data_IF_373324186888
#
_entry.id   IF_373324186888
#
_cell.length_a   1.000
_cell.length_b   1.000
_cell.length_c   1.000
_cell.angle_alpha   90.00
_cell.angle_beta   90.00
_cell.angle_gamma   90.00
#
_symmetry.space_group_name_H-M   'P 1'
#
loop_
_entity.id
_entity.type
_entity.pdbx_description
1 polymer ?
#
# COMPACT_ATOMS: atom_id res chain seq x y z
N UNK A 1 -18.77 -6.98 5.94
CA UNK A 1 -18.24 -6.08 7.00
C UNK A 1 -19.10 -5.75 8.21
N UNK A 2 -18.91 -6.03 9.63
CA UNK A 2 -19.37 -5.26 10.76
C UNK A 2 -19.58 -3.44 10.41
N UNK A 3 -20.38 -3.16 10.93
CA UNK A 3 -19.99 -1.62 10.92
C UNK A 3 -19.20 -1.04 11.64
N UNK A 4 -19.10 -1.80 12.68
CA UNK A 4 -17.45 -1.32 14.12
C UNK A 4 -16.30 -1.57 13.44
N UNK A 5 -16.18 -2.24 12.37
CA UNK A 5 -15.25 -1.93 12.06
C UNK A 5 -14.61 -1.40 10.88
N UNK A 6 -15.29 -0.61 9.75
CA UNK A 6 -15.21 0.27 9.30
C UNK A 6 -15.55 1.62 9.81
N UNK A 7 -16.01 1.67 11.12
CA UNK A 7 -15.73 2.97 11.25
C UNK A 7 -14.88 3.88 12.72
N UNK A 8 -14.01 2.43 12.88
CA UNK A 8 -12.85 2.52 14.14
C UNK A 8 -12.09 2.70 13.28
N UNK A 9 -11.39 3.93 12.48
CA UNK A 9 -10.51 4.53 11.21
C UNK A 9 -10.08 5.67 12.01
N UNK A 10 -8.99 5.94 12.49
CA UNK A 10 -8.33 6.87 13.12
C UNK A 10 -6.85 7.50 12.36
N UNK A 11 -6.83 8.91 12.04
CA UNK A 11 -5.65 8.92 11.11
C UNK A 11 -4.93 10.11 12.12
N UNK A 12 -3.87 9.77 11.94
CA UNK A 12 -2.99 10.35 12.67
C UNK A 12 -1.75 11.27 11.54
N UNK A 13 -1.86 12.96 11.47
CA UNK A 13 -0.82 13.39 10.91
C UNK A 13 0.37 13.35 11.78
N UNK A 14 1.15 12.74 11.28
CA UNK A 14 3.01 13.61 11.23
C UNK A 14 3.32 14.71 11.01
N UNK A 15 3.06 15.40 11.79
CA UNK A 15 3.10 17.11 11.20
C UNK A 15 5.40 16.94 11.03
N UNK A 16 5.49 17.40 9.79
CA UNK A 16 6.48 17.19 9.53
C UNK A 16 7.65 18.33 8.96
N UNK A 17 6.92 19.32 8.94
CA UNK A 17 6.89 21.03 8.88
C UNK A 17 5.68 21.40 8.38
N UNK A 18 5.35 22.80 8.37
CA UNK A 18 4.29 24.13 8.15
C UNK A 18 2.73 22.74 7.83
N UNK A 19 2.22 23.29 8.48
CA UNK A 19 0.39 22.90 8.28
C UNK A 19 -0.32 23.12 7.04
N UNK A 20 0.70 24.11 6.62
CA UNK A 20 -0.11 24.60 5.32
C UNK A 20 0.09 24.13 4.04
N UNK A 21 1.54 23.19 4.30
CA UNK A 21 1.62 22.38 2.68
C UNK A 21 0.93 20.69 3.15
N UNK A 22 -0.18 20.55 2.82
CA UNK A 22 -1.35 19.39 2.77
C UNK A 22 -0.58 18.40 2.32
N UNK A 23 0.59 18.41 1.31
CA UNK A 23 1.49 17.76 0.59
C UNK A 23 2.72 16.56 0.92
N UNK A 24 2.85 17.10 1.80
CA UNK A 24 4.02 16.20 2.68
C UNK A 24 3.45 15.96 4.55
N UNK A 25 1.94 15.19 4.59
CA UNK A 25 2.08 14.96 5.70
C UNK A 25 1.52 13.77 5.49
N UNK A 26 1.58 12.57 5.95
CA UNK A 26 1.50 11.35 5.57
C UNK A 26 0.81 10.98 7.41
N UNK A 27 -0.58 10.74 6.42
CA UNK A 27 -1.54 10.44 7.78
C UNK A 27 -1.42 8.51 8.14
N UNK A 28 -0.99 8.21 8.76
CA UNK A 28 -1.06 6.67 9.58
C UNK A 28 -2.27 6.73 9.69
N UNK A 29 -3.06 5.66 9.34
CA UNK A 29 -4.47 4.84 9.60
C UNK A 29 -3.82 3.79 10.74
N UNK A 30 -4.79 3.91 11.86
CA UNK A 30 -4.99 3.03 12.53
C UNK A 30 -6.51 2.33 12.39
N UNK A 31 -6.45 1.06 12.50
CA UNK A 31 -7.38 0.19 12.15
C UNK A 31 -7.73 -0.90 13.35
N UNK A 32 -8.39 -1.50 13.71
CA UNK A 32 -9.26 -2.09 14.71
C UNK A 32 -8.52 -3.18 14.52
N UNK A 33 -8.05 -4.09 16.17
CA UNK A 33 -7.51 -5.34 15.90
C UNK A 33 -7.51 -6.36 15.40
N UNK A 34 -9.02 -6.83 15.12
CA UNK A 34 -10.32 -7.56 14.64
C UNK A 34 -9.80 -7.47 12.98
N UNK A 35 -9.72 -6.18 12.50
CA UNK A 35 -9.41 -5.83 10.64
C UNK A 35 -8.27 -6.09 10.54
N UNK A 36 -6.84 -6.06 11.11
CA UNK A 36 -5.84 -6.55 10.89
C UNK A 36 -5.57 -7.47 10.62
N UNK A 37 -6.43 -8.40 12.06
CA UNK A 37 -6.27 -10.11 11.54
C UNK A 37 -7.28 -10.73 10.31
N UNK A 38 -7.89 -10.04 10.03
CA UNK A 38 -8.75 -10.05 8.59
C UNK A 38 -7.93 -10.07 7.64
N UNK A 39 -7.29 -9.09 7.85
CA UNK A 39 -6.15 -8.41 6.49
C UNK A 39 -5.38 -9.43 6.10
N UNK A 40 -5.15 -10.03 7.24
CA UNK A 40 -3.59 -10.83 7.20
C UNK A 40 -4.17 -11.91 6.38
N UNK A 41 -5.52 -12.41 6.84
CA UNK A 41 -5.69 -13.86 6.03
C UNK A 41 -6.20 -13.65 4.93
N UNK A 42 -6.88 -12.82 4.37
CA UNK A 42 -7.20 -12.33 2.99
C UNK A 42 -5.98 -12.07 2.50
N UNK A 43 -4.71 -11.57 2.93
CA UNK A 43 -3.19 -11.49 1.86
C UNK A 43 -2.81 -12.70 1.95
N UNK A 44 -2.33 -13.54 2.90
CA UNK A 44 -2.23 -14.93 2.92
C UNK A 44 -2.84 -15.69 1.55
N UNK A 45 -4.33 -15.77 1.30
CA UNK A 45 -5.19 -16.26 0.37
C UNK A 45 -4.54 -15.66 -0.91
N UNK A 46 -4.37 -14.04 -0.82
CA UNK A 46 -4.22 -14.08 -2.48
C UNK A 46 -2.61 -14.08 -2.79
N UNK A 47 -1.76 -14.22 -1.69
CA UNK A 47 -0.37 -14.70 -1.99
C UNK A 47 -0.34 -16.39 -2.79
N UNK A 48 -1.55 -17.07 -2.34
CA UNK A 48 -1.50 -18.27 -2.38
C UNK A 48 -2.23 -18.90 -4.28
N UNK A 49 -2.87 -17.98 -4.40
CA UNK A 49 -3.57 -17.51 -5.88
C UNK A 49 -2.35 -16.87 -6.41
N UNK A 50 -1.72 -15.92 -6.44
CA UNK A 50 -1.30 -15.08 -7.14
C UNK A 50 0.41 -15.46 -7.61
N UNK A 51 -0.01 -14.96 -8.85
CA UNK A 51 2.19 -15.71 -9.20
C UNK A 51 2.79 -14.19 -8.96
N UNK A 52 3.88 -13.70 -8.40
CA UNK A 52 4.52 -12.71 -8.28
C UNK A 52 5.71 -13.02 -8.99
N UNK A 53 6.26 -11.67 -9.50
CA UNK A 53 7.01 -11.86 -10.83
C UNK A 53 8.65 -12.13 -9.80
N UNK A 54 9.68 -12.72 -10.28
CA UNK A 54 11.26 -12.78 -9.49
C UNK A 54 11.48 -11.27 -9.51
N UNK A 55 11.28 -10.18 -10.03
CA UNK A 55 12.17 -9.05 -10.54
C UNK A 55 11.60 -8.63 -9.13
N UNK A 56 10.22 -8.14 -8.80
CA UNK A 56 9.66 -7.92 -7.41
C UNK A 56 10.54 -8.21 -6.27
N UNK A 57 11.17 -7.38 -5.19
CA UNK A 57 12.07 -7.05 -4.29
C UNK A 57 11.13 -6.73 -3.50
N UNK A 58 10.17 -6.03 -3.58
CA UNK A 58 9.40 -4.84 -2.40
C UNK A 58 8.57 -6.07 -1.90
N UNK A 59 8.32 -6.01 -0.13
CA UNK A 59 7.04 -6.89 0.07
C UNK A 59 7.20 -8.43 -0.36
N UNK A 60 8.21 -8.81 -0.23
CA UNK A 60 8.16 -10.19 -0.59
C UNK A 60 9.22 -10.91 0.66
N UNK A 61 8.86 -11.66 1.49
CA UNK A 61 9.96 -12.48 2.14
C UNK A 61 11.02 -12.75 1.53
N UNK A 62 11.69 -12.84 2.48
CA UNK A 62 13.27 -13.31 2.51
C UNK A 62 14.02 -12.68 1.02
N UNK A 63 13.74 -11.34 1.04
CA UNK A 63 14.04 -10.16 0.02
C UNK A 63 14.15 -8.65 0.81
N UNK A 64 15.69 -8.88 0.84
CA UNK A 64 15.77 -7.56 1.45
C UNK A 64 16.29 -6.46 0.29
N UNK A 65 16.18 -4.98 1.08
CA UNK A 65 16.61 -4.10 0.03
C UNK A 65 18.17 -4.14 0.24
N UNK A 66 18.85 -4.72 0.95
CA UNK A 66 20.74 -5.01 1.30
C UNK A 66 20.55 -5.92 -0.16
N UNK A 67 19.81 -6.78 -0.25
CA UNK A 67 20.41 -7.60 -1.26
C UNK A 67 20.39 -7.19 -2.67
N UNK A 68 18.99 -6.08 -2.74
CA UNK A 68 18.97 -5.74 -4.57
C UNK A 68 20.33 -4.29 -4.39
N UNK A 69 20.26 -3.79 -3.32
CA UNK A 69 21.93 -2.48 -3.61
C UNK A 69 23.12 -3.29 -3.90
N UNK A 70 23.22 -4.60 -3.00
CA UNK A 70 24.10 -5.24 -3.17
C UNK A 70 24.33 -6.01 -4.94
N UNK A 71 23.39 -6.36 -5.22
CA UNK A 71 22.84 -6.42 -6.74
C UNK A 71 23.85 -5.42 -7.71
N UNK A 72 22.71 -4.21 -7.35
CA UNK A 72 23.08 -3.43 -7.83
C UNK A 72 24.25 -2.93 -8.01
N UNK A 73 25.01 -2.91 -7.06
CA UNK A 73 26.55 -2.92 -7.05
C UNK A 73 27.33 -3.66 -7.44
N UNK A 74 26.96 -5.13 -8.02
CA UNK A 74 27.84 -6.00 -8.34
C UNK A 74 27.71 -5.58 -10.01
N UNK A 75 26.26 -4.94 -10.49
CA UNK A 75 25.99 -4.60 -12.29
C UNK A 75 26.59 -3.54 -12.63
N UNK A 76 26.92 -2.13 -11.51
CA UNK A 76 27.58 -1.63 -12.08
C UNK A 76 29.74 -1.58 -11.91
N UNK A 77 29.98 -2.47 -11.05
CA UNK A 77 31.17 -3.42 -11.13
C UNK A 77 31.09 -3.55 -12.62
N UNK A 78 30.58 -4.67 -12.99
CA UNK A 78 30.78 -5.55 -14.29
C UNK A 78 30.72 -4.47 -15.36
N UNK A 79 29.72 -3.78 -15.53
CA UNK A 79 29.90 -2.64 -16.50
C UNK A 79 30.97 -1.85 -16.78
N UNK A 80 31.53 -1.38 -15.56
CA UNK A 80 33.02 -0.37 -15.38
C UNK A 80 34.29 -1.63 -15.97
N UNK A 81 33.61 -2.24 -15.26
CA UNK A 81 34.69 -3.46 -16.34
C UNK A 81 34.65 -3.91 -17.47
N UNK A 82 34.30 -3.99 -17.83
CA UNK A 82 33.80 -3.81 -19.44
C UNK A 82 34.27 -2.95 -20.28
N UNK A 83 33.83 -1.63 -19.76
CA UNK A 83 34.31 -0.31 -20.38
C UNK A 83 32.78 0.03 -20.87
N UNK A 84 31.51 -0.70 -20.69
CA UNK A 84 30.17 -0.42 -21.73
C UNK A 84 29.34 0.67 -21.42
N UNK A 85 28.93 1.46 -22.27
CA UNK A 85 28.22 2.53 -21.56
C UNK A 85 26.92 1.93 -21.06
N UNK A 86 26.92 2.63 -20.05
CA UNK A 86 25.48 2.56 -19.10
C UNK A 86 24.82 3.54 -18.70
N UNK A 87 23.43 3.68 -18.58
CA UNK A 87 22.34 4.77 -17.97
C UNK A 87 21.57 4.09 -17.19
N UNK A 88 21.89 4.67 -15.64
CA UNK A 88 21.45 4.56 -14.62
C UNK A 88 19.35 5.26 -15.32
N UNK A 89 18.37 4.68 -14.68
CA UNK A 89 17.47 5.59 -15.14
C UNK A 89 15.87 4.56 -13.76
N UNK A 90 15.89 5.92 -13.02
CA UNK A 90 15.06 5.55 -12.05
C UNK A 90 13.99 5.91 -12.36
N UNK A 91 12.53 5.47 -11.65
CA UNK A 91 11.22 5.44 -11.79
C UNK A 91 10.88 5.60 -10.42
N UNK A 92 9.91 6.70 -9.90
CA UNK A 92 9.02 6.67 -8.91
C UNK A 92 7.49 6.65 -9.15
N UNK A 93 6.51 6.28 -8.68
CA UNK A 93 4.78 6.54 -8.81
C UNK A 93 4.49 7.58 -8.04
N UNK A 94 4.18 8.89 -8.86
CA UNK A 94 3.60 9.43 -7.71
C UNK A 94 2.25 9.01 -7.15
N UNK A 95 2.50 8.73 -5.52
CA UNK A 95 1.30 8.15 -4.96
C UNK A 95 -0.11 7.81 -5.69
N UNK A 96 -1.01 6.99 -5.71
CA UNK A 96 -2.34 7.70 -6.12
C UNK A 96 -3.05 8.64 -5.11
N UNK A 97 -3.51 10.01 -5.10
CA UNK A 97 -4.35 10.70 -4.77
C UNK A 97 -5.92 10.11 -4.78
N UNK A 98 -5.92 9.61 -5.95
CA UNK A 98 -7.22 8.56 -5.83
C UNK A 98 -7.28 7.46 -5.09
N UNK A 99 -8.10 6.62 -4.34
CA UNK A 99 -9.12 6.38 -4.46
C UNK A 99 -9.40 5.18 -5.27
N UNK A 100 -9.24 3.85 -4.98
CA UNK A 100 -9.43 2.64 -5.99
C UNK A 100 -9.14 3.83 -7.31
N UNK A 101 -8.23 2.95 -8.52
CA UNK A 101 -7.91 3.76 -9.89
C UNK A 101 -9.68 3.07 -10.35
N UNK A 102 -10.59 4.41 -10.60
CA UNK A 102 -11.87 4.23 -10.98
C UNK A 102 -11.31 3.95 -12.65
N UNK A 103 -11.84 2.29 -12.62
CA UNK A 103 -11.37 1.98 -14.14
C UNK A 103 -10.15 1.59 -14.44
N UNK A 104 -9.49 0.74 -13.34
CA UNK A 104 -8.43 -0.40 -14.30
C UNK A 104 -9.99 -0.91 -15.06
N UNK A 105 -10.11 -1.04 -16.12
CA UNK A 105 -10.66 -1.62 -17.21
C UNK A 105 -10.66 -3.14 -17.59
N UNK A 106 -9.61 -3.34 -16.78
CA UNK A 106 -8.83 -4.90 -16.53
C UNK A 106 -8.93 -5.35 -15.04
N UNK A 107 -9.56 -6.45 -14.66
CA UNK A 107 -9.35 -6.43 -13.31
C UNK A 107 -8.40 -7.03 -13.19
N UNK A 108 -7.82 -6.25 -11.82
CA UNK A 108 -6.47 -7.21 -11.42
C UNK A 108 -6.24 -8.11 -11.74
N UNK A 109 -7.34 -9.11 -11.44
CA UNK A 109 -7.37 -10.28 -11.28
C UNK A 109 -7.64 -10.95 -12.48
N UNK A 110 -8.10 -10.71 -13.55
CA UNK A 110 -8.78 -11.60 -14.68
C UNK A 110 -8.14 -12.80 -14.80
N UNK A 111 -7.37 -13.15 -14.76
CA UNK A 111 -6.65 -14.41 -14.37
C UNK A 111 -6.38 -15.36 -13.36
N UNK A 112 -6.50 -15.14 -12.50
CA UNK A 112 -6.30 -16.22 -11.15
C UNK A 112 -6.82 -15.90 -9.75
N UNK A 113 -7.22 -14.76 -9.12
CA UNK A 113 -8.31 -14.66 -8.14
C UNK A 113 -9.28 -14.51 -8.21
N UNK A 114 -9.81 -15.98 -7.06
CA UNK A 114 -12.01 -16.12 -7.18
C UNK A 114 -12.16 -14.46 -7.04
N UNK A 115 -13.45 -14.24 -7.29
CA UNK A 115 -14.64 -13.19 -7.39
C UNK A 115 -14.86 -13.03 -6.46
N UNK A 116 -15.15 -13.87 -5.61
CA UNK A 116 -14.92 -14.38 -3.83
C UNK A 116 -14.59 -13.05 -3.36
N UNK A 117 -13.34 -13.62 -3.49
CA UNK A 117 -11.80 -12.61 -3.10
C UNK A 117 -12.07 -11.01 -3.08
N UNK A 118 -12.33 -10.80 -4.44
CA UNK A 118 -12.48 -9.67 -4.74
C UNK A 118 -13.65 -8.95 -4.02
N UNK A 119 -14.78 -9.18 -4.24
CA UNK A 119 -15.64 -8.76 -3.41
C UNK A 119 -15.35 -8.60 -2.01
N UNK A 120 -14.51 -9.51 -1.24
CA UNK A 120 -14.20 -9.73 -0.29
C UNK A 120 -13.53 -7.69 0.21
N UNK A 121 -12.46 -7.87 -0.30
CA UNK A 121 -11.63 -6.98 -1.00
C UNK A 121 -12.66 -5.52 -1.06
N UNK A 122 -13.56 -5.42 -1.68
CA UNK A 122 -13.87 -4.21 -2.06
C UNK A 122 -15.17 -4.02 -0.73
N UNK A 123 -15.33 -5.56 -0.32
CA UNK A 123 -16.25 -4.69 0.76
C UNK A 123 -15.68 -4.22 1.64
N UNK A 124 -14.25 -4.42 1.96
CA UNK A 124 -13.14 -3.99 3.64
C UNK A 124 -13.33 -2.63 3.14
N UNK A 125 -13.10 -1.99 1.85
CA UNK A 125 -12.40 -0.69 1.91
C UNK A 125 -14.30 0.31 1.84
N UNK A 126 -15.21 -0.39 0.71
CA UNK A 126 -16.56 0.84 0.92
C UNK A 126 -17.25 0.78 2.66
N UNK A 127 -17.32 1.93 2.11
CA UNK A 127 -18.14 2.67 3.52
C UNK A 127 -17.40 3.14 4.71
N UNK A 128 -16.25 3.34 4.25
CA UNK A 128 -15.28 3.55 5.85
C UNK A 128 -14.82 4.56 5.48
N UNK A 129 -15.14 5.40 7.11
CA UNK A 129 -14.95 6.40 7.91
C UNK A 129 -13.96 6.89 8.40
N UNK A 130 -12.71 7.35 8.65
CA UNK A 130 -12.01 7.77 9.22
C UNK A 130 -12.42 9.48 10.02
N UNK A 131 -11.77 9.50 11.52
CA UNK A 131 -11.85 10.80 12.34
C UNK A 131 -10.24 10.77 12.14
N UNK A 132 -10.24 12.32 12.23
CA UNK A 132 -8.65 12.60 12.43
C UNK A 132 -8.03 12.78 14.44
N UNK A 133 -7.27 12.75 14.45
CA UNK A 133 -6.82 12.58 15.69
C UNK A 133 -6.04 14.29 15.86
N UNK A 134 -6.23 15.00 16.02
CA UNK A 134 -5.14 16.35 16.28
C UNK A 134 -5.51 17.18 17.62
N UNK A 135 -3.88 17.41 17.90
CA UNK A 135 -3.89 18.34 19.42
C UNK A 135 -5.24 18.91 20.47
N UNK A 136 -6.18 18.90 19.89
CA UNK A 136 -7.25 19.81 20.31
C UNK A 136 -8.44 18.98 20.05
N UNK A 137 -8.90 17.26 20.22
CA UNK A 137 -9.39 16.24 20.32
C UNK A 137 -9.44 15.72 18.23
N UNK A 138 -10.72 14.50 18.66
CA UNK A 138 -11.01 14.08 17.56
C UNK A 138 -12.22 15.18 16.43
N UNK A 139 -11.84 14.84 14.97
CA UNK A 139 -12.58 15.28 14.19
C UNK A 139 -14.08 14.31 14.14
N UNK A 140 -14.86 15.77 13.31
CA UNK A 140 -15.93 14.92 12.83
C UNK A 140 -15.81 13.46 11.89
N UNK A 141 -16.27 12.35 11.80
CA UNK A 141 -15.94 11.40 10.85
C UNK A 141 -15.87 11.60 9.30
N UNK A 142 -15.29 11.49 8.52
CA UNK A 142 -15.34 11.29 6.79
C UNK A 142 -15.07 10.56 6.04
N UNK A 143 -15.55 10.65 4.98
CA UNK A 143 -15.83 9.25 4.20
C UNK A 143 -14.61 9.00 3.69
N UNK A 144 -14.08 7.79 3.38
CA UNK A 144 -12.47 7.47 3.19
C UNK A 144 -13.10 7.60 1.40
N UNK A 145 -12.76 8.36 0.77
CA UNK A 145 -12.74 7.74 -0.91
C UNK A 145 -11.72 6.95 -1.33
N UNK A 146 -10.29 7.72 -0.52
CA UNK A 146 -9.32 7.58 -0.81
C UNK A 146 -8.14 6.70 -0.14
N UNK A 147 -6.88 5.76 -0.74
CA UNK A 147 -6.04 5.18 -0.37
C UNK A 147 -6.16 4.47 0.43
N UNK A 148 -4.82 3.24 0.38
CA UNK A 148 -4.59 2.08 0.77
C UNK A 148 -4.57 2.31 2.57
N UNK A 149 -4.88 1.32 3.41
CA UNK A 149 -4.88 1.82 4.96
C UNK A 149 -3.17 0.99 5.11
N UNK A 150 -2.58 2.42 5.41
CA UNK A 150 -1.25 2.37 5.83
C UNK A 150 -0.42 1.37 6.73
N UNK A 151 0.16 0.39 6.51
CA UNK A 151 1.05 -0.81 7.41
C UNK A 151 -0.16 -1.96 7.30
N UNK A 152 -0.37 -1.99 6.02
CA UNK A 152 -1.90 -3.33 5.32
C UNK A 152 -0.42 -4.44 4.97
N UNK A 153 -1.18 -5.83 5.39
CA UNK A 153 -0.32 -6.78 4.71
C UNK A 153 -1.01 -7.13 3.23
N UNK A 154 -1.77 -6.23 2.79
CA UNK A 154 -2.72 -6.44 1.10
C UNK A 154 -1.57 -6.18 0.08
N UNK A 155 -0.47 -5.26 0.76
CA UNK A 155 0.53 -4.69 -0.36
C UNK A 155 1.31 -5.44 -0.90
#
# INVERSE_FOLDING_TARGET
MPDDWRDNIVSIFKQKVDASECSNNHGIKLISHAMKVYERLVESRLREMVTISQEQWGLMPERSTIDVIFIARQVMECIGRNESPATWRSWTWRKPTTGYPGLCSRNPFDGEAPHRLISVIKAMYEGSKAAVRTPHGMTKKVYITVGVHQGLALC
#
